data_IF_420096566234
#
_entry.id   IF_420096566234
#
_cell.length_a   1.000
_cell.length_b   1.000
_cell.length_c   1.000
_cell.angle_alpha   90.00
_cell.angle_beta   90.00
_cell.angle_gamma   90.00
#
_symmetry.space_group_name_H-M   'P 1'
#
loop_
_entity.id
_entity.type
_entity.pdbx_description
1 polymer ?
#
# COMPACT_ATOMS: atom_id res chain seq x y z
N UNK A 1 41.05 9.48 8.73
CA UNK A 1 40.40 8.87 8.79
C UNK A 1 39.33 8.83 7.21
N UNK A 2 39.95 8.46 6.38
CA UNK A 2 39.70 8.57 4.57
C UNK A 2 39.39 6.95 3.70
N UNK A 3 38.70 6.33 4.46
CA UNK A 3 38.46 4.56 3.52
C UNK A 3 37.27 4.14 3.48
N UNK A 4 36.24 5.29 3.97
CA UNK A 4 34.52 4.76 3.33
C UNK A 4 34.21 4.82 2.39
N UNK A 5 34.86 6.07 2.01
CA UNK A 5 33.58 6.73 0.63
C UNK A 5 33.55 5.47 -0.98
N UNK A 6 35.16 4.93 -1.11
CA UNK A 6 35.03 3.89 -2.16
C UNK A 6 34.25 2.84 -2.66
N UNK A 7 34.23 2.72 -1.69
CA UNK A 7 32.87 1.40 -1.35
C UNK A 7 31.17 1.91 -2.65
N UNK A 8 30.85 2.77 -1.81
CA UNK A 8 29.57 3.14 -2.73
C UNK A 8 29.58 3.48 -4.14
N UNK A 9 30.65 4.29 -4.39
CA UNK A 9 30.93 5.22 -5.69
C UNK A 9 31.20 3.76 -6.75
N UNK A 10 31.83 2.53 -6.26
CA UNK A 10 31.94 1.51 -7.11
C UNK A 10 30.53 0.33 -6.90
N UNK A 11 30.17 0.59 -6.15
CA UNK A 11 28.28 -0.01 -6.25
C UNK A 11 27.40 0.46 -7.72
N UNK A 12 27.60 1.78 -7.14
CA UNK A 12 26.64 2.83 -8.12
C UNK A 12 27.19 2.48 -9.56
N UNK A 13 28.65 2.29 -10.08
CA UNK A 13 28.93 2.33 -10.95
C UNK A 13 28.94 0.87 -11.88
N UNK A 14 28.84 0.09 -10.85
CA UNK A 14 28.65 -1.38 -11.07
C UNK A 14 27.19 -2.21 -11.23
N UNK A 15 26.00 -0.82 -11.09
CA UNK A 15 24.51 -0.53 -11.14
C UNK A 15 24.44 -0.56 -12.80
N UNK A 16 25.33 0.80 -12.80
CA UNK A 16 25.01 1.33 -13.92
C UNK A 16 25.28 0.52 -15.12
N UNK A 17 26.21 -0.35 -15.15
CA UNK A 17 27.05 -1.59 -15.69
C UNK A 17 25.75 -2.76 -15.90
N UNK A 18 25.16 -3.07 -14.90
CA UNK A 18 24.00 -4.17 -14.94
C UNK A 18 23.11 -3.56 -16.00
N UNK A 19 22.72 -2.06 -15.31
CA UNK A 19 21.41 -1.49 -16.45
C UNK A 19 21.79 -1.31 -17.91
N UNK A 20 23.01 -1.01 -17.84
CA UNK A 20 23.17 -0.63 -19.35
C UNK A 20 23.03 -2.09 -20.12
N UNK A 21 24.06 -3.11 -19.49
CA UNK A 21 23.85 -4.71 -19.94
C UNK A 21 22.32 -4.77 -20.23
N UNK A 22 21.55 -5.03 -19.40
CA UNK A 22 19.85 -4.68 -19.40
C UNK A 22 19.35 -4.13 -21.03
N UNK A 23 19.88 -3.01 -21.00
CA UNK A 23 19.24 -1.88 -21.98
C UNK A 23 19.98 -2.45 -23.24
N UNK A 24 21.16 -3.22 -23.14
CA UNK A 24 21.63 -3.37 -24.62
C UNK A 24 21.04 -4.82 -24.86
N UNK A 25 20.65 -5.43 -24.24
CA UNK A 25 19.94 -6.67 -24.29
C UNK A 25 18.17 -6.68 -24.63
N UNK A 26 17.77 -5.47 -24.01
CA UNK A 26 16.28 -4.97 -24.59
C UNK A 26 16.60 -4.64 -25.97
N UNK A 27 17.72 -3.99 -26.30
CA UNK A 27 17.66 -3.54 -27.94
C UNK A 27 18.08 -4.24 -28.93
N UNK A 28 18.47 -5.32 -28.65
CA UNK A 28 18.97 -6.62 -29.61
C UNK A 28 17.77 -7.57 -29.33
N UNK A 29 17.30 -7.72 -28.70
CA UNK A 29 15.72 -8.71 -28.48
C UNK A 29 14.66 -7.86 -29.28
N UNK A 30 14.78 -6.53 -28.99
CA UNK A 30 13.67 -5.62 -29.50
C UNK A 30 14.19 -5.39 -31.03
N UNK A 31 15.39 -5.45 -31.56
CA UNK A 31 15.84 -5.58 -33.11
C UNK A 31 15.35 -6.53 -34.04
N UNK A 32 15.62 -7.40 -33.32
CA UNK A 32 14.35 -8.78 -33.64
C UNK A 32 14.89 -9.10 -35.06
N UNK A 33 16.07 -8.85 -35.49
CA UNK A 33 17.04 -9.01 -36.53
C UNK A 33 17.27 -10.97 -36.78
N UNK A 34 16.23 -11.08 -36.69
CA UNK A 34 15.47 -12.50 -37.02
C UNK A 34 15.94 -13.08 -38.72
N UNK A 35 17.15 -12.52 -39.14
CA UNK A 35 17.57 -12.98 -40.44
C UNK A 35 17.96 -14.59 -40.68
N UNK A 36 18.16 -15.19 -39.59
CA UNK A 36 18.66 -16.90 -40.07
C UNK A 36 17.07 -17.63 -39.73
N UNK A 37 16.41 -16.63 -38.85
CA UNK A 37 14.83 -17.56 -38.97
C UNK A 37 14.27 -17.10 -40.06
N UNK A 38 14.05 -15.75 -40.93
CA UNK A 38 13.15 -14.93 -42.26
C UNK A 38 13.86 -15.92 -43.12
N UNK A 39 14.93 -16.28 -43.53
CA UNK A 39 15.62 -17.20 -44.01
C UNK A 39 15.25 -18.64 -44.24
N UNK A 40 15.36 -18.98 -43.07
CA UNK A 40 14.41 -20.54 -42.60
C UNK A 40 12.75 -20.02 -42.88
N UNK A 41 12.51 -19.53 -42.61
CA UNK A 41 10.84 -18.94 -42.84
C UNK A 41 10.69 -19.05 -44.30
N UNK A 42 11.29 -17.98 -45.05
CA UNK A 42 11.34 -18.17 -46.48
C UNK A 42 11.77 -19.32 -47.21
N UNK A 43 12.13 -20.39 -46.74
CA UNK A 43 12.86 -21.89 -47.53
C UNK A 43 11.13 -22.60 -47.06
N UNK A 44 10.89 -22.29 -45.88
CA UNK A 44 9.27 -23.06 -45.48
C UNK A 44 8.00 -22.34 -45.99
N UNK A 45 8.20 -21.06 -46.51
CA UNK A 45 6.56 -20.52 -47.08
C UNK A 45 6.68 -20.98 -48.30
N UNK A 46 5.53 -21.44 -48.16
CA UNK A 46 4.65 -22.16 -49.25
C UNK A 46 3.96 -21.12 -49.76
N UNK A 47 4.10 -20.70 -51.17
CA UNK A 47 3.47 -19.31 -51.74
C UNK A 47 2.30 -20.45 -52.84
N UNK A 48 0.99 -20.43 -52.07
CA UNK A 48 0.12 -21.20 -52.95
C UNK A 48 -0.06 -20.25 -54.19
N UNK A 49 0.11 -20.58 -55.87
CA UNK A 49 -0.14 -19.61 -56.88
C UNK A 49 -0.85 -20.77 -57.64
N UNK A 50 -2.49 -20.56 -58.13
CA UNK A 50 -3.49 -21.20 -59.25
C UNK A 50 -3.41 -22.63 -58.61
N UNK A 51 -3.49 -23.38 -57.73
CA UNK A 51 -3.60 -24.58 -57.07
C UNK A 51 -2.28 -25.68 -57.27
N UNK A 52 -1.29 -25.11 -57.71
CA UNK A 52 -0.05 -26.35 -57.79
C UNK A 52 0.57 -25.69 -56.41
N UNK A 53 0.91 -26.75 -55.68
CA UNK A 53 1.88 -27.02 -54.91
C UNK A 53 3.65 -26.64 -55.24
N UNK A 54 4.07 -25.13 -55.43
CA UNK A 54 5.36 -25.21 -55.88
C UNK A 54 5.60 -24.78 -54.85
N UNK A 55 6.54 -25.88 -54.43
CA UNK A 55 8.09 -25.76 -53.58
C UNK A 55 8.54 -25.07 -53.87
N UNK A 56 9.01 -23.75 -53.34
CA UNK A 56 10.38 -22.71 -53.54
C UNK A 56 11.29 -23.45 -53.56
N UNK A 57 12.00 -24.10 -54.89
CA UNK A 57 13.34 -24.82 -55.32
C UNK A 57 14.16 -23.44 -54.76
N UNK A 58 15.42 -23.82 -54.38
CA UNK A 58 16.86 -22.99 -54.32
C UNK A 58 16.69 -22.41 -55.32
N UNK A 59 16.65 -20.59 -54.67
CA UNK A 59 16.93 -19.77 -55.58
C UNK A 59 18.17 -20.01 -57.01
N UNK A 60 19.11 -20.53 -56.52
CA UNK A 60 19.79 -21.76 -57.61
C UNK A 60 18.82 -22.37 -58.55
N UNK A 61 17.98 -23.49 -58.31
CA UNK A 61 17.35 -23.77 -59.32
C UNK A 61 16.38 -22.89 -59.91
N UNK A 62 15.98 -22.49 -58.84
CA UNK A 62 15.06 -21.22 -60.07
C UNK A 62 15.83 -20.29 -61.08
N UNK A 63 16.72 -19.80 -60.59
CA UNK A 63 17.49 -19.36 -61.67
C UNK A 63 18.14 -20.08 -62.68
N UNK A 64 18.46 -20.98 -62.50
CA UNK A 64 18.51 -22.19 -63.80
C UNK A 64 17.24 -22.47 -64.38
N UNK A 65 16.34 -22.65 -64.28
CA UNK A 65 14.70 -23.01 -64.45
C UNK A 65 14.43 -21.73 -65.51
N UNK A 66 14.80 -20.67 -64.82
CA UNK A 66 14.10 -18.93 -65.70
C UNK A 66 15.81 -18.71 -66.96
N UNK A 67 16.44 -19.28 -66.34
CA UNK A 67 17.38 -18.89 -67.79
C UNK A 67 17.19 -19.88 -68.69
N UNK A 68 16.64 -21.01 -68.66
CA UNK A 68 16.22 -22.14 -69.84
C UNK A 68 15.12 -21.63 -70.00
N UNK A 69 14.29 -21.44 -69.50
CA UNK A 69 12.72 -20.48 -70.10
C UNK A 69 13.15 -19.70 -70.77
N UNK A 70 14.04 -18.10 -70.29
CA UNK A 70 14.29 -17.38 -71.21
C UNK A 70 15.21 -17.50 -72.41
N UNK A 71 16.22 -18.58 -72.37
CA UNK A 71 17.20 -18.61 -73.17
C UNK A 71 15.68 -19.93 -74.69
N UNK A 72 14.70 -20.58 -74.44
CA UNK A 72 13.54 -20.97 -75.12
C UNK A 72 13.00 -19.66 -75.45
N UNK A 73 12.04 -18.93 -74.99
CA UNK A 73 11.44 -17.92 -74.88
C UNK A 73 12.59 -16.93 -76.12
N UNK A 74 13.83 -16.97 -75.88
CA UNK A 74 14.78 -16.36 -76.68
C UNK A 74 14.52 -16.87 -77.98
N UNK A 75 14.33 -18.12 -78.08
CA UNK A 75 14.57 -19.08 -79.47
C UNK A 75 13.05 -19.07 -79.95
N UNK A 76 12.17 -19.18 -79.23
CA UNK A 76 10.31 -19.01 -80.00
C UNK A 76 10.60 -17.44 -80.84
N UNK A 77 10.85 -16.37 -79.78
CA UNK A 77 10.53 -14.77 -80.66
C UNK A 77 11.45 -15.22 -81.45
N UNK A 78 12.78 -15.51 -81.75
CA UNK A 78 13.50 -15.79 -83.10
C UNK A 78 12.71 -16.23 -84.10
N UNK A 79 12.13 -17.51 -83.63
CA UNK A 79 11.25 -18.26 -84.82
C UNK A 79 10.10 -17.25 -85.09
N UNK A 80 9.57 -16.53 -84.08
CA UNK A 80 8.45 -15.62 -84.52
C UNK A 80 8.92 -14.36 -85.38
N UNK A 81 9.77 -13.99 -85.03
CA UNK A 81 10.18 -12.99 -85.97
C UNK A 81 11.09 -13.19 -87.52
N UNK A 82 11.48 -14.49 -87.68
CA UNK A 82 11.90 -14.89 -88.72
C UNK A 82 10.62 -15.13 -89.43
N UNK A 83 9.60 -16.20 -89.12
CA UNK A 83 8.08 -16.39 -89.30
C UNK A 83 7.35 -15.11 -89.87
N UNK A 84 7.51 -14.15 -89.33
CA UNK A 84 6.88 -12.87 -89.31
C UNK A 84 7.39 -11.87 -90.79
N UNK A 85 8.82 -12.05 -90.45
CA UNK A 85 9.70 -11.77 -91.57
C UNK A 85 9.25 -12.50 -92.79
N UNK A 86 9.53 -13.47 -93.12
CA UNK A 86 8.90 -14.50 -94.23
C UNK A 86 7.61 -14.00 -94.63
N UNK A 87 6.62 -14.11 -93.81
CA UNK A 87 5.03 -13.25 -94.01
C UNK A 87 5.15 -11.83 -94.18
N UNK A 88 5.68 -11.22 -93.81
CA UNK A 88 6.12 -9.89 -94.63
C UNK A 88 6.60 -9.59 -95.60
N UNK A 89 8.13 -10.69 -96.13
CA UNK A 89 8.34 -10.75 -97.48
C UNK A 89 7.48 -11.39 -98.29
N UNK A 90 6.95 -12.41 -98.22
CA UNK A 90 5.64 -13.35 -98.91
C UNK A 90 4.50 -11.80 -99.39
N UNK A 91 4.13 -11.11 -98.44
CA UNK A 91 3.18 -10.28 -98.52
C UNK A 91 3.74 -8.94 -99.60
N UNK A 92 4.55 -8.36 -99.06
CA UNK A 92 5.34 -7.84 -100.20
C UNK A 92 5.33 -7.88 -101.29
N UNK A 93 5.88 -9.02 -101.53
CA UNK A 93 6.15 -9.77 -102.96
C UNK A 93 4.72 -9.76 -103.70
N UNK A 94 3.57 -10.26 -102.76
CA UNK A 94 2.18 -11.51 -103.46
C UNK A 94 1.09 -9.93 -103.46
N UNK A 95 1.16 -9.05 -101.88
CA UNK A 95 0.25 -7.35 -102.44
C UNK A 95 1.01 -6.66 -103.78
N UNK A 96 0.09 -6.14 -104.40
CA UNK A 96 0.03 -5.41 -105.73
C UNK A 96 1.29 -4.00 -104.85
N UNK A 97 1.74 -3.90 -105.67
CA UNK A 97 2.89 -2.38 -105.66
C UNK A 97 2.51 -0.62 -104.70
N UNK A 98 1.12 -1.12 -105.15
CA UNK A 98 0.66 0.41 -104.49
C UNK A 98 0.12 0.37 -102.99
N UNK A 99 -0.02 -1.01 -101.90
CA UNK A 99 -0.38 -0.79 -100.89
C UNK A 99 1.10 -1.42 -99.83
N UNK A 100 2.05 -1.25 -100.24
CA UNK A 100 3.14 -1.36 -100.18
C UNK A 100 3.27 -0.12 -98.65
N UNK A 101 3.82 -0.37 -97.46
CA UNK A 101 3.61 0.73 -96.53
C UNK A 101 5.39 1.18 -96.79
N UNK A 102 4.84 2.13 -97.14
CA UNK A 102 6.15 2.61 -97.51
C UNK A 102 6.85 3.77 -96.21
N UNK A 103 7.53 2.88 -95.21
CA UNK A 103 8.30 2.85 -94.41
C UNK A 103 8.91 3.95 -94.70
N UNK A 104 8.36 5.55 -93.86
CA UNK A 104 8.94 6.62 -94.27
C UNK A 104 10.31 6.76 -93.31
N UNK A 105 11.32 7.36 -94.02
CA UNK A 105 12.24 7.13 -93.29
C UNK A 105 12.75 8.38 -91.52
N UNK A 106 11.35 9.29 -91.83
CA UNK A 106 11.57 10.07 -90.47
C UNK A 106 10.89 9.31 -89.35
N UNK A 107 9.98 8.58 -89.39
CA UNK A 107 9.41 7.62 -88.33
C UNK A 107 10.39 6.90 -87.78
N UNK A 108 10.91 5.93 -88.56
CA UNK A 108 12.30 5.08 -88.47
C UNK A 108 13.45 5.93 -87.23
N UNK A 109 13.66 6.96 -87.89
CA UNK A 109 14.53 8.02 -87.46
C UNK A 109 14.09 8.22 -85.62
N UNK A 110 13.16 8.65 -85.55
CA UNK A 110 12.46 8.98 -84.36
C UNK A 110 12.03 7.78 -83.45
N UNK A 111 11.80 6.79 -84.08
CA UNK A 111 11.75 5.26 -83.09
C UNK A 111 13.09 5.12 -82.53
N UNK A 112 14.27 5.28 -83.95
CA UNK A 112 15.63 5.20 -83.12
C UNK A 112 16.14 5.71 -82.41
N UNK A 113 16.05 7.27 -82.27
CA UNK A 113 15.90 8.15 -81.08
C UNK A 113 15.29 8.21 -79.43
N UNK A 114 13.81 7.27 -79.64
CA UNK A 114 13.18 7.01 -78.73
C UNK A 114 13.42 5.99 -78.15
N UNK A 115 14.50 4.89 -79.29
CA UNK A 115 14.85 3.62 -78.87
C UNK A 115 16.24 3.91 -77.92
N UNK A 116 16.69 4.66 -78.38
CA UNK A 116 17.79 4.98 -77.98
C UNK A 116 18.19 5.20 -76.54
N UNK A 117 17.49 6.30 -76.23
CA UNK A 117 17.17 7.11 -75.12
C UNK A 117 16.59 5.80 -74.17
N UNK A 118 15.55 5.12 -74.56
CA UNK A 118 15.39 4.24 -73.48
C UNK A 118 16.30 3.26 -73.11
N UNK A 119 17.23 3.07 -73.98
CA UNK A 119 18.54 1.63 -74.00
C UNK A 119 19.22 2.75 -73.00
N UNK A 120 19.86 3.75 -73.05
CA UNK A 120 20.64 4.47 -72.72
C UNK A 120 19.79 4.62 -70.73
N UNK A 121 19.03 4.94 -70.30
CA UNK A 121 18.09 4.93 -69.23
C UNK A 121 18.10 3.27 -68.91
N UNK A 122 17.83 2.82 -69.86
CA UNK A 122 17.76 0.94 -68.68
C UNK A 122 19.11 0.46 -68.65
N UNK A 123 20.43 1.04 -69.36
CA UNK A 123 21.42 0.08 -69.18
C UNK A 123 22.05 0.95 -68.10
N UNK A 124 21.72 2.67 -67.38
CA UNK A 124 21.81 3.18 -66.40
C UNK A 124 21.32 2.88 -64.87
N UNK A 125 20.33 2.48 -65.28
CA UNK A 125 19.42 1.95 -64.02
C UNK A 125 19.86 0.12 -63.74
N UNK A 126 19.79 -0.61 -64.67
CA UNK A 126 21.05 -1.99 -64.77
C UNK A 126 22.25 -1.55 -63.87
N UNK A 127 23.16 -0.85 -64.61
CA UNK A 127 24.60 -0.34 -63.60
C UNK A 127 23.97 -0.16 -62.04
N UNK A 128 22.92 0.93 -61.69
CA UNK A 128 22.82 0.90 -60.24
C UNK A 128 22.36 -0.22 -60.03
N UNK A 129 21.63 -1.36 -60.29
CA UNK A 129 21.10 -2.79 -59.75
C UNK A 129 22.06 -3.77 -59.21
N UNK A 130 23.00 -3.75 -59.93
CA UNK A 130 24.01 -4.40 -60.35
C UNK A 130 24.91 -4.17 -59.10
N UNK A 131 25.32 -3.02 -59.18
CA UNK A 131 26.30 -2.30 -57.86
C UNK A 131 25.64 -2.58 -56.42
N UNK A 132 23.96 -2.15 -56.59
CA UNK A 132 23.15 -2.42 -55.21
C UNK A 132 23.26 -4.33 -54.64
N UNK A 133 23.18 -4.55 -55.66
CA UNK A 133 23.33 -6.49 -55.59
C UNK A 133 25.06 -6.39 -54.82
N UNK A 134 25.48 -5.96 -55.56
CA UNK A 134 27.09 -6.50 -55.01
C UNK A 134 27.00 -5.78 -53.62
N UNK A 135 27.02 -4.32 -53.42
CA UNK A 135 26.93 -4.26 -52.51
C UNK A 135 25.96 -4.61 -51.33
N UNK A 136 24.94 -5.43 -51.51
CA UNK A 136 24.53 -6.28 -50.46
C UNK A 136 24.54 -7.67 -50.30
N UNK A 137 25.55 -8.09 -51.90
CA UNK A 137 26.31 -9.51 -51.33
C UNK A 137 27.62 -9.41 -50.22
N UNK A 138 28.43 -7.66 -50.70
CA UNK A 138 29.24 -7.83 -49.50
C UNK A 138 29.00 -7.42 -48.22
N UNK A 139 27.50 -6.45 -48.02
CA UNK A 139 27.59 -6.17 -47.03
C UNK A 139 26.98 -7.12 -45.91
N UNK A 140 26.12 -7.38 -46.23
CA UNK A 140 25.19 -8.59 -45.57
C UNK A 140 26.05 -9.93 -44.62
N UNK A 141 27.24 -10.51 -45.32
CA UNK A 141 27.80 -11.43 -44.56
C UNK A 141 28.91 -10.73 -43.11
N UNK A 142 29.43 -9.55 -43.49
CA UNK A 142 29.77 -8.44 -42.32
C UNK A 142 28.87 -7.95 -41.12
N UNK A 143 27.82 -7.71 -41.57
CA UNK A 143 26.71 -7.15 -40.26
C UNK A 143 25.77 -8.71 -40.09
N UNK A 144 26.16 -10.05 -40.85
CA UNK A 144 26.15 -10.73 -39.70
C UNK A 144 27.26 -11.47 -39.39
N UNK A 145 28.40 -11.69 -39.34
CA UNK A 145 29.37 -11.34 -38.27
C UNK A 145 29.68 -10.45 -37.14
N UNK A 146 29.32 -9.17 -37.71
CA UNK A 146 29.15 -8.66 -36.28
C UNK A 146 28.23 -8.76 -35.59
N UNK A 147 26.84 -8.99 -35.92
CA UNK A 147 26.00 -9.37 -35.02
C UNK A 147 25.72 -10.69 -34.28
N UNK A 148 26.46 -11.65 -34.93
CA UNK A 148 27.07 -12.99 -34.26
C UNK A 148 27.61 -12.59 -32.81
N UNK A 149 29.23 -11.55 -33.36
CA UNK A 149 29.85 -10.80 -32.43
C UNK A 149 29.54 -10.24 -31.13
N UNK A 150 28.39 -9.39 -31.38
CA UNK A 150 27.72 -8.65 -30.60
C UNK A 150 26.72 -9.71 -29.49
N UNK A 151 26.07 -10.48 -30.22
CA UNK A 151 25.58 -11.86 -29.50
C UNK A 151 25.94 -12.82 -28.85
N UNK A 152 27.37 -13.11 -28.99
CA UNK A 152 28.03 -13.82 -28.09
C UNK A 152 28.90 -12.94 -27.27
N UNK A 153 28.65 -11.56 -27.48
CA UNK A 153 29.69 -10.38 -26.69
C UNK A 153 28.76 -10.13 -25.38
N UNK A 154 26.93 -10.17 -25.10
CA UNK A 154 26.08 -9.90 -24.79
C UNK A 154 25.89 -11.19 -23.84
N UNK A 155 25.83 -12.27 -24.55
CA UNK A 155 25.75 -13.17 -23.85
C UNK A 155 26.47 -13.61 -22.45
N UNK A 156 28.10 -13.16 -23.11
CA UNK A 156 28.95 -13.56 -22.14
C UNK A 156 28.88 -12.64 -20.90
N UNK A 157 28.44 -11.21 -20.78
CA UNK A 157 28.03 -10.76 -20.40
C UNK A 157 26.96 -10.64 -19.56
N UNK A 158 25.76 -11.68 -19.72
CA UNK A 158 24.54 -11.85 -18.60
C UNK A 158 25.07 -12.82 -17.94
N UNK A 159 25.85 -13.83 -18.47
CA UNK A 159 26.82 -14.49 -17.36
C UNK A 159 27.15 -14.33 -16.54
N UNK A 160 28.38 -13.00 -16.57
CA UNK A 160 29.21 -12.46 -16.19
C UNK A 160 28.08 -11.84 -15.13
N UNK A 161 27.23 -10.81 -15.36
CA UNK A 161 26.09 -9.86 -14.65
C UNK A 161 25.44 -10.99 -13.24
N UNK A 162 25.04 -12.09 -13.90
CA UNK A 162 24.47 -12.94 -13.05
C UNK A 162 25.71 -13.67 -11.77
N UNK A 163 26.95 -13.59 -12.42
CA UNK A 163 27.85 -14.29 -11.20
C UNK A 163 28.25 -13.35 -10.38
N UNK A 164 28.01 -11.61 -11.08
CA UNK A 164 28.37 -10.87 -10.04
C UNK A 164 27.28 -10.50 -8.74
N UNK A 165 26.39 -10.95 -9.29
CA UNK A 165 24.89 -10.83 -8.60
C UNK A 165 24.97 -11.86 -7.68
N UNK A 166 25.53 -13.37 -7.70
CA UNK A 166 25.39 -14.70 -7.02
C UNK A 166 26.30 -14.36 -5.80
N UNK A 167 27.74 -13.64 -6.49
CA UNK A 167 29.20 -13.12 -5.41
C UNK A 167 28.56 -12.09 -4.29
N UNK A 168 27.88 -11.02 -4.95
CA UNK A 168 27.05 -10.19 -3.71
C UNK A 168 25.99 -10.99 -3.00
N UNK A 169 25.26 -11.71 -3.26
CA UNK A 169 24.66 -12.49 -2.40
C UNK A 169 25.58 -13.52 -1.36
N UNK A 170 26.60 -13.59 -2.16
CA UNK A 170 27.05 -14.62 -1.03
C UNK A 170 28.06 -14.30 -0.31
N UNK A 171 28.36 -12.85 -0.83
CA UNK A 171 28.93 -11.63 0.42
C UNK A 171 28.08 -11.60 1.52
N UNK A 172 26.89 -10.83 0.94
CA UNK A 172 25.91 -10.74 2.39
C UNK A 172 25.84 -11.65 2.96
N UNK A 173 25.38 -13.05 2.59
CA UNK A 173 25.43 -14.23 3.46
C UNK A 173 26.95 -13.79 4.72
N UNK A 174 27.64 -13.85 3.88
CA UNK A 174 28.97 -14.10 4.88
C UNK A 174 29.17 -12.86 5.79
N UNK A 175 28.74 -12.04 6.11
CA UNK A 175 28.65 -10.61 6.44
C UNK A 175 27.33 -10.82 7.48
N UNK A 176 26.44 -11.65 7.29
CA UNK A 176 25.15 -11.91 8.00
C UNK A 176 25.48 -12.95 9.01
N UNK A 177 26.25 -13.91 8.90
CA UNK A 177 27.10 -15.25 9.37
C UNK A 177 28.27 -14.66 10.37
N UNK A 178 28.89 -13.84 9.83
CA UNK A 178 29.98 -13.23 10.10
C UNK A 178 29.56 -12.01 10.57
N UNK A 179 29.29 -11.20 11.49
CA UNK A 179 29.18 -9.39 11.54
C UNK A 179 30.09 -8.88 11.79
N UNK A 180 30.38 -7.90 11.21
CA UNK A 180 31.63 -6.97 11.98
C UNK A 180 31.46 -6.29 13.01
N UNK A 181 32.36 -6.27 14.49
CA UNK A 181 33.88 -6.26 13.91
C UNK A 181 34.03 -7.64 14.11
N UNK A 182 35.32 -7.99 13.16
CA UNK A 182 35.99 -9.32 13.01
C UNK A 182 36.77 -9.01 15.07
N UNK A 183 35.85 -9.78 16.11
CA UNK A 183 36.68 -9.81 17.31
C UNK A 183 38.41 -9.98 17.24
N UNK A 184 39.41 -9.14 17.05
CA UNK A 184 40.46 -9.95 17.64
C UNK A 184 40.21 -10.34 18.71
N UNK A 185 41.14 -11.38 19.32
CA UNK A 185 41.46 -12.35 20.11
C UNK A 185 41.59 -11.78 21.69
N UNK A 186 42.25 -10.81 21.99
CA UNK A 186 42.30 -9.60 22.45
C UNK A 186 40.52 -8.92 22.64
N UNK A 187 40.00 -8.51 21.62
CA UNK A 187 38.49 -7.82 22.14
C UNK A 187 37.70 -9.11 22.48
N UNK A 188 37.39 -10.41 22.02
CA UNK A 188 37.00 -11.76 22.18
C UNK A 188 37.10 -11.42 23.75
N UNK A 189 38.14 -11.72 24.28
CA UNK A 189 38.85 -12.00 25.70
C UNK A 189 38.22 -10.73 26.38
N UNK A 190 38.13 -9.68 26.15
CA UNK A 190 37.35 -8.61 27.02
C UNK A 190 35.61 -8.28 26.81
N UNK A 191 35.32 -8.93 25.48
CA UNK A 191 33.87 -8.89 25.18
C UNK A 191 33.18 -9.97 26.48
N UNK A 192 34.39 -11.29 26.39
CA UNK A 192 33.96 -12.55 27.11
C UNK A 192 34.23 -11.95 28.37
N UNK A 193 34.94 -11.56 29.29
CA UNK A 193 34.56 -10.66 30.74
C UNK A 193 33.75 -9.64 30.98
N UNK A 194 33.40 -8.75 30.04
CA UNK A 194 32.03 -7.96 29.93
C UNK A 194 31.13 -8.70 30.11
N UNK A 195 30.86 -9.87 29.49
CA UNK A 195 29.35 -10.84 29.38
C UNK A 195 29.48 -11.82 30.58
N UNK A 196 30.77 -11.95 31.06
CA UNK A 196 30.51 -12.90 32.63
C UNK A 196 30.51 -11.88 33.60
N UNK A 197 30.93 -10.28 33.50
CA UNK A 197 30.44 -9.61 34.49
C UNK A 197 28.84 -9.49 34.90
N UNK A 198 28.31 -9.09 33.36
CA UNK A 198 27.22 -9.18 33.35
C UNK A 198 26.32 -9.95 33.79
N UNK A 199 26.80 -11.56 33.50
CA UNK A 199 25.98 -12.22 33.97
C UNK A 199 25.65 -12.85 35.51
N UNK A 200 27.15 -12.22 36.00
CA UNK A 200 27.31 -12.21 37.62
C UNK A 200 26.19 -11.37 38.39
N UNK A 201 26.08 -10.50 37.25
CA UNK A 201 25.23 -8.98 37.99
C UNK A 201 23.85 -9.32 38.04
N UNK A 202 23.35 -9.72 36.97
CA UNK A 202 22.23 -10.50 36.57
C UNK A 202 21.99 -11.38 38.03
N UNK A 203 22.59 -12.44 38.03
CA UNK A 203 22.84 -13.96 38.73
C UNK A 203 22.49 -13.49 40.30
N UNK A 204 23.09 -12.22 40.76
CA UNK A 204 23.22 -11.36 42.09
C UNK A 204 21.64 -10.78 42.00
N UNK A 205 21.50 -10.26 40.95
CA UNK A 205 19.83 -9.51 40.88
C UNK A 205 18.66 -10.58 40.85
N UNK A 206 19.45 -11.33 40.11
CA UNK A 206 18.06 -12.83 40.50
C UNK A 206 17.93 -13.55 41.95
N UNK A 207 19.32 -13.86 42.77
CA UNK A 207 19.35 -14.06 43.73
C UNK A 207 18.82 -13.52 44.81
N UNK A 208 18.74 -11.79 44.78
CA UNK A 208 18.21 -11.31 45.43
C UNK A 208 16.72 -10.77 44.85
N UNK A 209 16.09 -10.82 44.27
CA UNK A 209 15.21 -10.85 44.09
C UNK A 209 14.35 -12.11 44.29
N UNK A 210 14.98 -13.96 44.56
CA UNK A 210 14.48 -14.78 45.22
C UNK A 210 14.28 -14.71 46.73
N UNK A 211 15.60 -13.91 47.21
CA UNK A 211 15.10 -13.88 48.84
C UNK A 211 14.65 -12.68 49.26
N UNK A 212 13.81 -11.60 48.15
CA UNK A 212 12.60 -10.87 48.16
C UNK A 212 11.27 -11.95 48.18
N UNK A 213 11.05 -13.02 47.45
CA UNK A 213 9.93 -13.90 47.02
C UNK A 213 9.89 -14.96 48.53
N UNK A 214 11.33 -15.31 48.85
CA UNK A 214 11.22 -16.00 50.24
C UNK A 214 10.45 -15.01 51.40
N UNK A 215 11.11 -14.44 51.34
CA UNK A 215 10.77 -12.87 52.48
C UNK A 215 9.25 -12.69 52.39
N UNK A 216 8.82 -12.52 51.43
CA UNK A 216 7.23 -12.34 50.86
C UNK A 216 6.78 -13.56 51.32
N UNK A 217 7.20 -14.56 51.06
CA UNK A 217 6.05 -15.65 51.05
C UNK A 217 6.53 -16.08 52.48
N UNK A 218 7.13 -15.73 53.19
CA UNK A 218 7.15 -15.69 55.10
C UNK A 218 5.98 -14.85 55.84
N UNK A 219 6.13 -13.83 54.89
CA UNK A 219 5.61 -12.70 55.40
C UNK A 219 3.77 -13.11 54.86
N UNK A 220 3.43 -13.69 53.97
CA UNK A 220 1.99 -14.20 53.43
C UNK A 220 1.97 -15.33 54.23
N UNK A 221 2.89 -16.55 54.30
CA UNK A 221 2.29 -17.51 55.63
C UNK A 221 1.98 -17.06 56.72
N UNK A 222 2.72 -16.29 57.63
CA UNK A 222 2.05 -15.31 58.93
C UNK A 222 0.77 -14.62 58.66
N UNK A 223 1.09 -13.65 57.74
CA UNK A 223 -0.53 -13.03 57.67
C UNK A 223 -1.20 -14.36 57.70
N UNK A 224 -1.44 -15.34 56.65
CA UNK A 224 -2.26 -16.31 56.63
C UNK A 224 -2.87 -17.11 58.23
N UNK A 225 -1.68 -17.15 58.45
CA UNK A 225 -1.53 -17.73 59.95
C UNK A 225 -2.61 -16.89 60.80
N UNK A 226 -2.35 -15.64 60.69
CA UNK A 226 -3.55 -14.91 61.75
C UNK A 226 -4.53 -14.66 61.21
N UNK A 227 -4.81 -14.52 59.77
CA UNK A 227 -5.81 -14.40 59.23
C UNK A 227 -7.11 -15.74 59.81
N UNK A 228 -6.17 -16.86 59.71
CA UNK A 228 -7.07 -17.93 60.46
C UNK A 228 -7.32 -18.06 61.61
N UNK A 229 -6.52 -17.46 62.70
CA UNK A 229 -6.82 -17.21 63.82
C UNK A 229 -7.87 -16.33 63.82
N UNK A 230 -7.75 -15.17 63.15
CA UNK A 230 -9.09 -14.63 63.45
C UNK A 230 -9.87 -14.84 62.51
N UNK A 231 -10.01 -15.77 62.41
CA UNK A 231 -11.27 -16.25 61.55
C UNK A 231 -11.55 -17.83 62.50
N UNK A 232 -11.24 -18.15 63.23
CA UNK A 232 -11.71 -18.75 64.55
C UNK A 232 -12.51 -18.33 65.25
N UNK A 233 -11.61 -16.69 65.57
CA UNK A 233 -11.75 -15.91 66.49
C UNK A 233 -13.26 -14.93 66.30
N UNK A 234 -13.48 -14.76 65.08
CA UNK A 234 -14.76 -14.10 64.28
C UNK A 234 -15.78 -15.46 64.65
N UNK A 235 -15.58 -16.94 64.32
CA UNK A 235 -16.29 -17.94 64.49
C UNK A 235 -16.84 -17.87 65.95
N UNK A 236 -15.94 -17.86 67.32
CA UNK A 236 -16.42 -17.61 68.24
C UNK A 236 -17.27 -16.69 68.62
N UNK A 237 -17.36 -15.37 68.69
CA UNK A 237 -17.53 -14.24 68.01
C UNK A 237 -19.28 -14.15 67.71
N UNK A 238 -19.22 -14.87 66.63
CA UNK A 238 -20.37 -14.73 65.75
C UNK A 238 -21.67 -16.13 66.74
N UNK A 239 -20.87 -17.03 67.26
CA UNK A 239 -21.17 -17.98 67.83
C UNK A 239 -22.32 -16.91 69.06
N UNK A 240 -20.94 -16.41 69.81
CA UNK A 240 -21.64 -15.95 71.43
C UNK A 240 -22.88 -14.63 71.01
N UNK A 241 -22.57 -14.08 69.89
CA UNK A 241 -23.25 -13.07 69.00
C UNK A 241 -24.67 -13.65 68.13
N UNK A 242 -24.69 -14.81 67.43
CA UNK A 242 -26.09 -15.87 67.55
C UNK A 242 -26.39 -16.06 68.96
N UNK A 243 -25.71 -16.45 69.63
CA UNK A 243 -26.51 -16.86 71.00
C UNK A 243 -26.71 -15.44 71.84
N UNK A 244 -26.28 -14.05 71.64
CA UNK A 244 -27.06 -13.21 72.12
C UNK A 244 -28.11 -12.27 71.36
N UNK A 245 -28.44 -12.67 69.83
CA UNK A 245 -29.17 -12.47 68.77
C UNK A 245 -30.63 -13.49 68.81
N UNK A 246 -30.66 -14.21 70.01
CA UNK A 246 -32.15 -15.31 70.27
C UNK A 246 -32.69 -14.47 71.16
N UNK A 247 -31.84 -12.93 71.74
CA UNK A 247 -32.93 -12.15 72.47
C UNK A 247 -32.91 -10.77 72.04
N UNK A 248 -33.86 -10.08 71.53
CA UNK A 248 -34.36 -8.82 71.19
C UNK A 248 -34.38 -8.65 69.94
N UNK A 249 -35.47 -8.12 69.66
CA UNK A 249 -36.18 -7.53 68.06
C UNK A 249 -35.37 -6.51 67.17
N UNK A 250 -33.83 -6.87 67.40
CA UNK A 250 -33.17 -5.50 66.29
C UNK A 250 -32.55 -6.27 65.10
N UNK A 251 -32.93 -7.57 64.74
CA UNK A 251 -32.10 -8.33 64.02
C UNK A 251 -33.59 -7.91 62.64
N UNK A 252 -34.96 -7.65 62.73
CA UNK A 252 -35.93 -7.27 62.02
C UNK A 252 -35.63 -5.57 61.64
N UNK A 253 -34.98 -4.86 62.44
CA UNK A 253 -34.97 -3.51 62.17
C UNK A 253 -33.81 -3.19 61.09
N UNK A 254 -32.36 -3.72 61.08
CA UNK A 254 -31.25 -3.71 60.34
C UNK A 254 -32.00 -3.97 58.06
N UNK A 255 -32.80 -5.06 57.99
CA UNK A 255 -33.16 -5.33 56.65
C UNK A 255 -34.09 -3.90 56.47
N UNK A 256 -34.82 -3.30 56.97
CA UNK A 256 -36.11 -2.34 57.26
C UNK A 256 -35.34 -0.54 57.27
N UNK A 257 -34.14 -0.76 57.64
CA UNK A 257 -32.98 0.31 57.89
C UNK A 257 -32.63 0.52 56.31
N UNK A 258 -32.17 -0.65 56.09
CA UNK A 258 -31.25 -0.87 54.90
C UNK A 258 -32.45 -0.47 53.64
N UNK A 259 -33.76 -0.87 54.21
CA UNK A 259 -34.53 -0.90 52.53
C UNK A 259 -35.04 1.11 52.66
N UNK A 260 -35.15 1.13 53.69
CA UNK A 260 -36.04 2.79 54.27
C UNK A 260 -34.03 3.69 53.51
N UNK A 261 -33.16 3.31 53.68
CA UNK A 261 -32.11 3.90 53.82
C UNK A 261 -32.00 4.02 51.88
N UNK A 262 -32.47 2.83 51.16
CA UNK A 262 -31.82 2.83 49.96
C UNK A 262 -33.70 3.05 49.33
N UNK A 263 -34.71 3.31 49.72
CA UNK A 263 -36.06 4.55 49.52
C UNK A 263 -35.43 5.74 49.35
N UNK A 264 -35.05 6.84 50.63
CA UNK A 264 -34.07 7.47 50.52
C UNK A 264 -33.06 7.93 49.43
N UNK A 265 -32.33 7.38 49.35
CA UNK A 265 -31.51 7.42 48.15
C UNK A 265 -32.09 7.61 46.90
N UNK A 266 -33.16 6.90 46.49
CA UNK A 266 -33.91 6.72 45.31
C UNK A 266 -35.15 7.87 45.36
N UNK A 267 -35.15 8.71 46.46
CA UNK A 267 -36.21 10.07 46.67
C UNK A 267 -34.90 10.94 46.56
N UNK A 268 -34.11 11.17 46.47
CA UNK A 268 -33.00 11.80 46.71
C UNK A 268 -32.85 12.06 45.44
N UNK A 269 -32.55 11.12 44.31
CA UNK A 269 -32.08 10.69 42.87
C UNK A 269 -33.57 11.49 41.85
N UNK A 270 -34.42 11.09 42.39
CA UNK A 270 -35.64 11.45 41.66
C UNK A 270 -35.74 12.71 41.97
N UNK A 271 -35.34 13.54 42.99
CA UNK A 271 -35.37 14.87 43.20
C UNK A 271 -34.11 15.77 42.71
N UNK A 272 -33.94 15.12 42.09
CA UNK A 272 -32.04 15.83 41.89
C UNK A 272 -30.98 16.32 42.43
N UNK A 273 -31.92 15.79 44.04
CA UNK A 273 -30.96 16.61 45.39
C UNK A 273 -29.35 16.01 45.31
N UNK A 274 -28.44 16.57 44.69
CA UNK A 274 -27.04 16.08 45.30
C UNK A 274 -26.75 15.84 46.19
N UNK A 275 -26.55 16.99 47.16
CA UNK A 275 -25.62 16.96 48.63
C UNK A 275 -27.05 17.24 49.89
N UNK A 276 -26.84 17.11 50.77
CA UNK A 276 -27.83 17.61 51.81
C UNK A 276 -27.01 18.12 53.41
N UNK A 277 -26.63 18.89 53.66
CA UNK A 277 -26.05 19.76 54.91
C UNK A 277 -26.76 20.41 55.79
N UNK A 278 -26.55 19.85 56.81
CA UNK A 278 -26.99 20.51 58.29
C UNK A 278 -25.73 21.51 58.77
N UNK A 279 -25.79 22.74 58.52
CA UNK A 279 -24.63 23.37 58.59
C UNK A 279 -24.99 23.95 60.50
N UNK A 280 -26.15 23.51 60.80
CA UNK A 280 -26.63 24.36 62.18
C UNK A 280 -27.60 23.60 62.38
N UNK A 281 -28.41 23.69 63.70
CA UNK A 281 -29.42 22.98 64.22
C UNK A 281 -30.35 23.86 63.79
N UNK A 282 -30.64 25.07 63.57
CA UNK A 282 -31.34 25.67 62.53
C UNK A 282 -31.05 26.28 61.02
N UNK A 283 -29.88 25.45 60.49
CA UNK A 283 -30.10 26.22 59.25
C UNK A 283 -29.69 24.25 58.03
N UNK A 284 -30.55 24.48 57.42
CA UNK A 284 -30.31 23.33 56.06
C UNK A 284 -29.83 23.36 54.95
N UNK A 285 -29.28 23.05 54.73
CA UNK A 285 -28.78 23.28 53.35
C UNK A 285 -28.88 22.34 52.26
N UNK A 286 -29.87 22.51 51.09
CA UNK A 286 -29.90 21.96 50.23
C UNK A 286 -29.61 22.35 48.30
N UNK A 287 -28.83 21.19 48.11
CA UNK A 287 -28.34 21.59 46.85
C UNK A 287 -28.72 20.36 45.80
N UNK A 288 -29.40 21.04 45.02
CA UNK A 288 -30.34 20.42 43.91
C UNK A 288 -28.98 20.50 42.34
N UNK A 289 -29.13 19.36 41.62
CA UNK A 289 -29.09 19.34 40.66
C UNK A 289 -29.94 19.75 39.32
N UNK A 290 -29.89 20.77 38.42
CA UNK A 290 -31.15 21.41 38.08
C UNK A 290 -30.44 21.25 36.13
N UNK A 291 -30.53 20.02 35.42
CA UNK A 291 -29.93 20.05 34.39
C UNK A 291 -31.17 20.02 33.10
N UNK A 292 -31.08 20.21 31.84
CA UNK A 292 -31.53 20.40 30.86
C UNK A 292 -30.73 18.92 29.73
N UNK A 293 -31.33 18.26 29.13
CA UNK A 293 -30.84 17.02 27.82
C UNK A 293 -29.85 17.61 27.42
N UNK A 294 -29.82 18.86 27.19
CA UNK A 294 -28.23 19.91 26.52
C UNK A 294 -27.33 20.85 26.96
N UNK A 295 -27.52 20.88 28.24
CA UNK A 295 -26.29 21.68 28.62
C UNK A 295 -26.13 21.14 30.10
N UNK A 296 -25.03 21.74 30.52
CA UNK A 296 -24.02 21.30 31.68
C UNK A 296 -25.18 21.48 32.89
N UNK A 297 -25.27 20.51 33.90
CA UNK A 297 -26.14 20.72 34.95
C UNK A 297 -25.38 21.76 36.33
N UNK A 298 -26.71 22.43 36.49
CA UNK A 298 -26.47 23.53 37.00
C UNK A 298 -26.43 23.23 38.62
N UNK A 299 -25.87 23.76 39.76
CA UNK A 299 -26.09 23.36 41.40
C UNK A 299 -26.72 24.69 42.12
N UNK A 300 -27.89 24.50 42.35
CA UNK A 300 -28.86 25.28 42.74
C UNK A 300 -28.59 24.75 44.36
N UNK A 301 -28.10 26.09 45.23
CA UNK A 301 -28.23 25.56 46.54
C UNK A 301 -29.39 26.88 47.24
N UNK A 302 -30.16 25.61 47.95
CA UNK A 302 -31.41 26.55 49.15
C UNK A 302 -30.82 26.10 50.19
N UNK A 303 -30.84 26.97 51.54
CA UNK A 303 -30.39 27.03 52.78
C UNK A 303 -31.63 27.67 53.00
N UNK A 304 -32.41 26.91 53.90
CA UNK A 304 -33.68 26.94 54.68
C UNK A 304 -33.06 27.24 56.19
N UNK A 305 -33.03 28.43 57.04
CA UNK A 305 -33.49 29.08 58.25
C UNK A 305 -34.28 29.08 58.97
N UNK A 306 -34.58 28.39 60.27
CA UNK A 306 -35.42 27.56 61.10
C UNK A 306 -35.40 28.54 62.18
N UNK A 307 -36.16 29.14 62.99
CA UNK A 307 -36.69 29.78 64.19
C UNK A 307 -35.77 28.86 65.50
N UNK A 308 -34.84 29.27 66.00
CA UNK A 308 -35.00 28.39 67.32
C UNK A 308 -36.50 28.05 68.22
N UNK A 309 -36.65 27.34 68.30
CA UNK A 309 -38.02 26.74 69.25
C UNK A 309 -39.32 25.94 68.08
N UNK A 310 -39.42 27.36 67.59
CA UNK A 310 -40.51 26.85 66.44
C UNK A 310 -40.69 25.92 65.17
N UNK A 311 -39.54 25.72 64.80
CA UNK A 311 -39.37 25.34 64.16
C UNK A 311 -40.06 25.47 62.74
N UNK A 312 -40.45 26.94 62.32
CA UNK A 312 -41.02 27.47 61.82
C UNK A 312 -40.00 28.22 60.99
N UNK A 313 -40.54 28.49 59.60
CA UNK A 313 -39.21 28.73 58.33
C UNK A 313 -39.38 30.15 58.46
N UNK A 314 -37.81 31.23 58.83
CA UNK A 314 -37.18 32.06 59.41
C UNK A 314 -37.10 32.79 58.08
N UNK A 315 -36.09 32.36 57.35
CA UNK A 315 -35.53 32.58 56.15
C UNK A 315 -35.21 31.58 55.18
N UNK A 316 -35.37 32.02 54.09
CA UNK A 316 -34.53 31.14 53.15
C UNK A 316 -33.44 31.90 52.08
N UNK A 317 -32.80 31.67 52.10
CA UNK A 317 -31.45 32.26 51.01
C UNK A 317 -30.91 30.74 50.22
N UNK A 318 -31.28 31.60 48.67
CA UNK A 318 -30.96 31.29 47.40
C UNK A 318 -30.20 31.42 46.98
N UNK A 319 -29.13 30.72 46.91
CA UNK A 319 -27.35 31.38 46.56
C UNK A 319 -26.96 30.26 45.54
N UNK A 320 -26.85 30.93 44.02
CA UNK A 320 -27.10 30.71 43.01
C UNK A 320 -25.78 30.89 42.65
N UNK A 321 -24.94 29.83 41.71
CA UNK A 321 -23.94 30.63 40.92
C UNK A 321 -23.74 31.42 39.89
N UNK A 322 -24.37 32.78 39.85
CA UNK A 322 -24.11 33.92 39.51
C UNK A 322 -25.22 34.43 38.08
N UNK A 323 -25.74 33.06 37.50
CA UNK A 323 -26.43 32.95 36.03
C UNK A 323 -27.73 33.97 35.52
N UNK A 324 -28.50 33.52 36.45
CA UNK A 324 -29.69 34.30 36.34
C UNK A 324 -30.62 34.96 37.33
N UNK A 325 -30.42 36.20 36.84
CA UNK A 325 -31.03 36.90 37.68
C UNK A 325 -33.10 36.87 37.83
N UNK A 326 -33.49 35.94 38.79
CA UNK A 326 -35.18 35.77 38.58
C UNK A 326 -35.01 36.43 39.91
N UNK A 327 -36.43 37.05 40.12
CA UNK A 327 -36.76 37.78 41.35
C UNK A 327 -37.47 37.01 42.08
N UNK A 328 -36.72 35.84 43.23
CA UNK A 328 -38.10 34.72 44.03
C UNK A 328 -38.20 35.48 45.20
N UNK A 329 -38.39 36.86 45.52
CA UNK A 329 -38.41 37.24 46.88
C UNK A 329 -40.24 37.45 46.84
N UNK A 330 -41.03 37.57 46.33
CA UNK A 330 -42.43 37.71 46.58
C UNK A 330 -42.79 35.90 46.97
N UNK A 331 -42.50 35.31 46.02
CA UNK A 331 -42.58 33.91 46.20
C UNK A 331 -42.51 33.14 47.52
N UNK A 332 -41.00 33.12 47.84
CA UNK A 332 -40.08 33.19 49.39
C UNK A 332 -41.17 33.47 50.27
N UNK A 333 -41.38 34.94 50.05
CA UNK A 333 -42.44 35.60 51.70
C UNK A 333 -43.98 34.73 51.69
N UNK A 334 -44.20 34.61 50.54
CA UNK A 334 -45.89 33.64 50.53
C UNK A 334 -45.68 32.35 51.44
N UNK A 335 -44.57 31.35 51.00
CA UNK A 335 -44.40 30.62 51.32
C UNK A 335 -43.76 29.98 52.74
N UNK A 336 -43.21 31.14 53.40
CA UNK A 336 -42.82 31.57 54.41
C UNK A 336 -43.96 31.94 55.48
N UNK A 337 -45.13 32.25 55.18
CA UNK A 337 -46.13 32.79 55.62
C UNK A 337 -46.83 31.62 56.08
N UNK A 338 -46.96 30.60 55.32
CA UNK A 338 -48.32 29.54 54.95
C UNK A 338 -46.96 28.11 55.79
N UNK A 339 -45.47 29.01 55.82
CA UNK A 339 -45.11 27.46 56.52
C UNK A 339 -44.64 26.47 55.47
N UNK A 340 -45.03 26.66 54.34
CA UNK A 340 -44.89 24.96 53.34
C UNK A 340 -43.65 25.36 52.51
N UNK A 341 -42.66 24.63 53.34
CA UNK A 341 -41.36 24.05 52.55
C UNK A 341 -41.19 23.42 51.70
N UNK A 342 -41.80 22.38 51.66
CA UNK A 342 -42.34 21.86 50.02
C UNK A 342 -42.86 22.83 49.10
N UNK A 343 -43.84 23.06 49.38
CA UNK A 343 -44.65 23.66 48.56
C UNK A 343 -43.14 25.22 47.80
N UNK A 344 -42.72 25.80 48.79
CA UNK A 344 -41.37 26.31 48.45
C UNK A 344 -40.30 25.92 47.75
N UNK A 345 -39.69 24.89 47.73
CA UNK A 345 -38.42 24.12 47.00
C UNK A 345 -39.13 23.49 45.96
N UNK A 346 -40.44 23.18 45.66
CA UNK A 346 -41.03 22.57 44.35
C UNK A 346 -41.31 24.36 43.50
N UNK A 347 -41.38 25.27 44.29
CA UNK A 347 -41.73 26.74 43.35
C UNK A 347 -40.61 27.05 42.84
N UNK A 348 -39.42 27.15 43.86
CA UNK A 348 -37.98 27.81 43.39
C UNK A 348 -37.88 26.68 42.46
N UNK A 349 -37.71 25.52 42.09
CA UNK A 349 -37.38 24.51 41.11
C UNK A 349 -38.00 24.44 40.09
N UNK A 350 -38.98 24.92 39.91
CA UNK A 350 -40.21 24.96 39.27
C UNK A 350 -39.67 26.30 38.08
N UNK A 351 -39.68 27.31 38.68
CA UNK A 351 -39.08 28.69 38.43
C UNK A 351 -37.83 28.67 37.54
N UNK A 352 -36.69 28.12 37.78
CA UNK A 352 -35.41 27.57 37.52
C UNK A 352 -35.49 27.11 35.85
N UNK A 353 -36.48 25.91 36.45
CA UNK A 353 -36.55 24.85 35.53
C UNK A 353 -37.34 25.91 34.44
N UNK A 354 -37.77 26.38 34.46
CA UNK A 354 -38.96 27.21 33.41
C UNK A 354 -37.98 28.39 32.98
N UNK A 355 -37.15 29.17 33.81
CA UNK A 355 -36.15 30.48 33.25
C UNK A 355 -35.40 29.26 32.38
N UNK A 356 -34.64 28.24 32.72
CA UNK A 356 -33.70 27.45 32.12
C UNK A 356 -34.31 27.13 30.39
N UNK A 357 -35.96 26.39 30.23
CA UNK A 357 -36.44 26.17 29.30
C UNK A 357 -36.58 27.48 28.26
N UNK A 358 -36.99 28.34 28.87
CA UNK A 358 -36.85 29.88 27.93
C UNK A 358 -35.39 30.30 27.96
N UNK A 359 -34.50 30.12 28.20
CA UNK A 359 -33.15 30.38 27.36
C UNK A 359 -33.03 29.12 26.49
N UNK A 360 -33.23 28.45 26.49
CA UNK A 360 -32.82 27.01 25.45
C UNK A 360 -33.60 26.98 24.23
N UNK A 361 -34.75 27.91 24.26
CA UNK A 361 -35.38 28.14 22.75
C UNK A 361 -34.96 29.55 22.74
#
# INVERSE_FOLDING_TARGET
MSRSRTSLETTSEQEKHLESARALQETIDKADLKLQSYAKDFRTHKVEVDGEEVHLKDPAIVASDVAAQMSYLRKLKFQFWEQSAKDKYVKTIVSDIDDALIVNTDDNNEIFSKNEQKKALLKEAKAKRAEVQENVRILAPLVEEDYDRIKKMTEKANVLAQKIIDARLRLTRLRQTHPQPRLTILLADQKLTEQVEQMQSLSDEAQAISEKIQSMKDKVKNSNAELEKLRTERAEAEKAVKIAKVDEDEAKLMPLYDWYMAALKLHRWIHDLHHTQTVSENELRLTYNVALPSEKAILITIALIFAPDTRHLAAVQVTEAEELEIELGDTIDVHIQSNDVHGLIAAILSQYRTGLALRAL
#
